data_IF_604836100020
#
_entry.id   IF_604836100020
#
_cell.length_a   1.000
_cell.length_b   1.000
_cell.length_c   1.000
_cell.angle_alpha   90.00
_cell.angle_beta   90.00
_cell.angle_gamma   90.00
#
_symmetry.space_group_name_H-M   'P 1'
#
loop_
_entity.id
_entity.type
_entity.pdbx_description
1 polymer ?
#
# COMPACT_ATOMS: atom_id res chain seq x y z
N UNK A 1 -35.52 17.07 -36.37
CA UNK A 1 -35.25 18.59 -36.92
C UNK A 1 -35.53 19.30 -35.19
N UNK A 2 -34.35 20.41 -35.50
CA UNK A 2 -34.30 21.09 -34.01
C UNK A 2 -33.19 20.88 -33.45
N UNK A 3 -31.89 21.30 -33.72
CA UNK A 3 -31.24 22.71 -33.59
C UNK A 3 -30.35 22.64 -32.20
N UNK A 4 -28.94 22.11 -32.51
CA UNK A 4 -28.06 22.29 -32.14
C UNK A 4 -27.64 23.64 -31.70
N UNK A 5 -27.37 24.43 -29.88
CA UNK A 5 -27.07 25.55 -29.57
C UNK A 5 -25.68 25.08 -29.07
N UNK A 6 -24.52 25.57 -30.03
CA UNK A 6 -22.96 25.77 -29.16
C UNK A 6 -23.03 26.81 -28.52
N UNK A 7 -22.32 26.47 -27.39
CA UNK A 7 -21.90 27.77 -26.51
C UNK A 7 -20.51 28.11 -26.73
N UNK A 8 -20.16 29.23 -27.29
CA UNK A 8 -18.95 30.00 -27.53
C UNK A 8 -18.31 29.78 -26.30
N UNK A 9 -17.24 29.84 -25.30
CA UNK A 9 -16.65 30.58 -23.71
C UNK A 9 -15.48 31.49 -24.82
N UNK A 10 -15.63 32.74 -24.24
CA UNK A 10 -14.70 33.99 -24.61
C UNK A 10 -13.92 33.85 -23.76
N UNK A 11 -12.34 33.51 -24.59
CA UNK A 11 -11.22 33.68 -22.92
C UNK A 11 -11.12 35.35 -22.62
N UNK A 12 -11.12 35.34 -21.09
CA UNK A 12 -10.69 36.97 -20.89
C UNK A 12 -8.83 37.09 -20.58
N UNK A 13 -8.30 37.19 -20.76
CA UNK A 13 -6.83 37.71 -20.81
C UNK A 13 -7.02 38.33 -20.01
N UNK A 14 -5.94 38.71 -18.65
CA UNK A 14 -5.88 39.45 -18.14
C UNK A 14 -4.04 39.39 -17.89
N UNK A 15 -3.55 40.70 -18.29
CA UNK A 15 -1.94 41.13 -18.02
C UNK A 15 -1.70 41.55 -17.06
N UNK A 16 -1.04 41.10 -16.17
CA UNK A 16 -0.64 41.77 -15.04
C UNK A 16 0.93 41.79 -15.19
N UNK A 17 1.11 43.61 -14.95
CA UNK A 17 1.96 44.62 -15.06
C UNK A 17 3.31 44.20 -13.70
N UNK A 18 4.31 43.57 -14.21
CA UNK A 18 4.97 44.13 -13.01
C UNK A 18 6.03 44.99 -13.06
N UNK A 19 6.00 46.06 -12.41
CA UNK A 19 7.10 47.16 -11.82
C UNK A 19 8.12 46.46 -11.22
N UNK A 20 8.90 46.92 -12.17
CA UNK A 20 10.87 46.70 -11.39
C UNK A 20 10.67 47.90 -11.02
N UNK A 21 11.08 48.29 -9.20
CA UNK A 21 11.21 49.55 -9.02
C UNK A 21 13.31 48.72 -8.82
N UNK A 22 14.14 49.45 -9.34
CA UNK A 22 15.30 49.43 -9.44
C UNK A 22 15.92 51.03 -8.23
N UNK A 23 16.90 50.64 -7.32
CA UNK A 23 17.59 51.36 -6.75
C UNK A 23 19.18 51.04 -6.32
N UNK A 24 19.58 52.14 -6.92
CA UNK A 24 21.17 52.26 -7.11
C UNK A 24 22.20 52.78 -6.23
N UNK A 25 22.92 52.14 -5.08
CA UNK A 25 24.07 52.56 -4.79
C UNK A 25 24.23 54.33 -3.86
N UNK A 26 24.85 54.34 -3.01
CA UNK A 26 25.95 54.83 -2.92
C UNK A 26 27.19 54.73 -2.26
N UNK A 27 28.69 54.64 -2.30
CA UNK A 27 29.52 54.21 -1.36
C UNK A 27 29.90 55.28 -0.98
N UNK A 28 30.63 54.80 0.19
CA UNK A 28 31.71 56.00 1.09
C UNK A 28 32.24 55.03 2.35
N UNK A 29 33.37 54.69 2.35
CA UNK A 29 34.56 55.12 3.15
C UNK A 29 34.66 54.01 4.43
N UNK A 30 35.47 53.80 5.05
CA UNK A 30 36.67 52.97 5.03
C UNK A 30 36.83 52.99 6.71
N UNK A 31 37.85 52.04 7.33
CA UNK A 31 38.70 52.18 8.35
C UNK A 31 38.16 51.02 9.43
N UNK A 32 39.46 50.11 8.93
CA UNK A 32 40.66 49.26 9.86
C UNK A 32 39.79 48.93 11.38
N UNK A 33 40.05 47.36 11.76
CA UNK A 33 40.40 46.51 12.88
C UNK A 33 39.50 46.38 13.88
N UNK A 34 39.40 44.76 13.62
CA UNK A 34 39.43 43.89 14.57
C UNK A 34 39.76 42.14 14.49
N UNK A 35 40.81 41.81 14.57
CA UNK A 35 40.39 39.95 15.03
C UNK A 35 39.80 39.72 15.59
N UNK A 36 38.60 39.08 15.84
CA UNK A 36 37.74 38.24 16.23
C UNK A 36 37.25 37.12 15.63
N UNK A 37 38.04 35.81 16.23
CA UNK A 37 37.24 34.63 16.25
C UNK A 37 35.92 34.45 15.59
N UNK A 38 35.43 33.90 14.47
CA UNK A 38 34.55 33.83 14.18
C UNK A 38 33.69 32.30 13.51
N UNK A 39 33.33 31.79 14.85
CA UNK A 39 32.67 30.95 14.66
C UNK A 39 31.73 30.52 13.32
N UNK A 40 31.96 29.92 12.25
CA UNK A 40 31.11 29.71 11.44
C UNK A 40 29.79 29.01 11.52
N UNK A 41 28.40 29.84 11.85
CA UNK A 41 27.49 29.18 11.26
C UNK A 41 27.47 28.14 9.85
N UNK A 42 27.52 27.31 10.10
CA UNK A 42 26.78 26.51 8.78
C UNK A 42 25.48 26.20 8.91
N UNK A 43 25.07 27.52 8.01
CA UNK A 43 23.78 27.37 7.41
C UNK A 43 23.74 25.67 6.83
N UNK A 44 22.96 25.17 7.51
CA UNK A 44 22.55 23.60 6.80
C UNK A 44 21.52 23.34 5.99
N UNK A 45 21.81 24.44 5.18
CA UNK A 45 20.91 23.90 4.06
C UNK A 45 21.30 23.27 2.67
N UNK A 46 21.15 21.91 3.15
CA UNK A 46 21.35 20.92 2.56
C UNK A 46 21.18 21.52 0.74
N UNK A 47 21.93 22.05 0.25
CA UNK A 47 21.81 21.98 -1.12
C UNK A 47 21.20 20.89 -2.14
N UNK A 48 19.95 20.58 -2.58
CA UNK A 48 19.51 19.28 -3.54
C UNK A 48 20.89 19.22 -4.33
N UNK A 49 21.35 17.51 -3.92
CA UNK A 49 22.55 17.08 -4.89
C UNK A 49 22.33 17.45 -6.40
N UNK A 50 22.60 18.00 -7.47
CA UNK A 50 22.58 18.00 -8.54
C UNK A 50 23.01 17.25 -10.11
N UNK A 51 21.71 16.67 -10.38
CA UNK A 51 22.14 15.17 -10.49
C UNK A 51 21.43 15.37 -12.20
N UNK A 52 21.88 16.53 -13.05
CA UNK A 52 21.16 16.82 -13.89
C UNK A 52 22.30 16.08 -15.34
N UNK A 53 21.58 15.34 -15.66
CA UNK A 53 22.06 14.29 -16.94
C UNK A 53 21.87 13.04 -16.69
N UNK A 54 21.78 12.96 -15.21
CA UNK A 54 21.62 11.12 -14.89
C UNK A 54 19.95 10.90 -14.73
N UNK A 55 19.88 9.35 -15.46
CA UNK A 55 19.00 8.58 -15.49
C UNK A 55 18.53 8.12 -14.03
N UNK A 56 17.51 8.22 -13.39
CA UNK A 56 16.74 6.86 -11.99
C UNK A 56 16.08 6.39 -12.51
N UNK A 57 16.14 4.75 -12.45
CA UNK A 57 15.15 3.86 -13.08
C UNK A 57 14.40 3.19 -11.68
N UNK A 58 12.74 3.26 -11.44
CA UNK A 58 12.76 3.20 -10.16
C UNK A 58 11.78 1.98 -11.23
N UNK A 59 11.41 0.61 -10.25
CA UNK A 59 10.80 -0.51 -10.53
C UNK A 59 9.58 -0.17 -9.24
N UNK A 60 7.88 -0.55 -9.62
CA UNK A 60 7.22 -1.02 -8.62
C UNK A 60 6.31 -1.38 -9.44
N UNK A 61 5.15 -2.19 -8.55
CA UNK A 61 3.90 -2.94 -9.11
C UNK A 61 2.85 -1.85 -8.90
N UNK A 62 2.94 -0.65 -8.57
CA UNK A 62 1.71 0.36 -9.13
C UNK A 62 1.33 0.64 -10.63
N UNK A 63 0.02 0.46 -10.59
CA UNK A 63 -0.59 1.03 -11.76
C UNK A 63 -1.80 1.78 -11.85
N UNK A 64 -1.99 2.38 -13.09
CA UNK A 64 -3.22 3.29 -12.96
C UNK A 64 -2.97 4.37 -11.78
N UNK A 65 -4.30 5.03 -10.98
CA UNK A 65 -3.69 6.21 -10.28
C UNK A 65 -3.04 6.02 -9.10
N UNK A 66 -2.48 5.04 -8.65
CA UNK A 66 -1.36 4.66 -7.65
C UNK A 66 0.02 5.01 -8.21
N UNK A 67 0.33 4.57 -9.87
CA UNK A 67 1.03 4.77 -10.32
C UNK A 67 1.14 6.56 -10.75
N UNK A 68 0.70 6.92 -10.90
CA UNK A 68 0.13 8.47 -11.22
C UNK A 68 0.72 9.02 -10.38
N UNK A 69 0.09 8.72 -8.91
CA UNK A 69 0.37 9.53 -7.61
C UNK A 69 2.24 9.12 -7.28
N UNK A 70 2.77 8.39 -7.55
CA UNK A 70 3.85 7.91 -7.20
C UNK A 70 4.82 8.29 -8.01
N UNK A 71 4.18 9.16 -9.52
CA UNK A 71 4.93 9.58 -10.41
C UNK A 71 4.94 11.45 -9.67
N UNK A 72 4.22 11.93 -9.02
CA UNK A 72 4.25 13.08 -9.00
C UNK A 72 4.99 12.95 -7.40
N UNK A 73 5.84 12.32 -7.01
CA UNK A 73 6.81 11.89 -5.56
C UNK A 73 7.81 12.35 -6.61
N UNK A 74 8.01 11.47 -7.85
CA UNK A 74 9.58 11.38 -9.13
C UNK A 74 9.36 12.47 -9.45
N UNK A 75 8.65 13.15 -9.71
CA UNK A 75 8.79 14.65 -10.52
C UNK A 75 9.15 15.80 -9.72
N UNK A 76 9.04 15.80 -8.74
CA UNK A 76 8.92 16.67 -7.04
C UNK A 76 10.65 16.52 -7.15
N UNK A 77 10.98 14.81 -6.96
CA UNK A 77 12.62 14.87 -7.03
C UNK A 77 13.59 15.31 -8.10
N UNK A 78 12.88 14.64 -9.73
CA UNK A 78 13.44 15.44 -10.61
C UNK A 78 13.64 16.99 -10.76
N UNK A 79 12.27 17.72 -10.12
CA UNK A 79 12.90 19.32 -10.05
C UNK A 79 13.82 19.62 -9.07
N UNK A 80 13.92 18.93 -7.98
CA UNK A 80 14.85 19.20 -6.65
C UNK A 80 16.27 19.29 -7.33
N UNK A 81 16.60 17.93 -8.52
CA UNK A 81 18.02 17.23 -8.15
C UNK A 81 18.32 17.43 -9.92
N UNK A 82 17.29 17.77 -11.06
CA UNK A 82 17.34 17.70 -12.17
C UNK A 82 17.88 16.21 -13.05
N UNK A 83 17.22 15.11 -12.21
CA UNK A 83 17.62 13.95 -13.03
C UNK A 83 16.40 13.51 -13.53
N UNK A 84 16.50 12.86 -14.98
CA UNK A 84 15.40 12.35 -15.72
C UNK A 84 15.69 10.75 -14.60
N UNK A 85 14.10 10.72 -14.15
CA UNK A 85 13.43 9.30 -13.67
C UNK A 85 12.59 8.55 -14.58
N UNK A 86 13.07 7.22 -14.28
CA UNK A 86 11.81 6.64 -15.34
C UNK A 86 11.31 5.40 -14.38
N UNK A 87 10.15 5.71 -14.47
CA UNK A 87 9.38 4.55 -13.60
C UNK A 87 9.06 3.22 -14.46
N UNK A 88 9.05 1.71 -13.87
CA UNK A 88 8.96 1.19 -14.39
C UNK A 88 8.07 -0.07 -13.60
N UNK A 89 7.12 -0.39 -14.59
CA UNK A 89 5.70 -1.13 -13.70
C UNK A 89 6.18 -2.42 -13.70
N UNK A 90 6.13 -3.21 -12.74
CA UNK A 90 6.33 -4.42 -12.77
C UNK A 90 4.75 -5.63 -12.72
N UNK A 91 4.17 -4.93 -12.48
CA UNK A 91 2.61 -5.54 -12.40
C UNK A 91 3.03 -6.19 -10.94
N UNK A 92 2.30 -7.84 -11.10
CA UNK A 92 2.07 -8.07 -9.34
C UNK A 92 3.24 -8.97 -9.34
N UNK A 93 4.25 -9.26 -9.68
CA UNK A 93 5.33 -10.11 -9.62
C UNK A 93 6.61 -9.24 -9.82
N UNK A 94 7.14 -8.34 -9.01
CA UNK A 94 8.04 -7.75 -8.86
C UNK A 94 9.22 -8.23 -8.82
N UNK A 95 9.71 -9.75 -8.12
CA UNK A 95 10.81 -10.00 -8.22
C UNK A 95 10.59 -11.03 -9.35
N UNK A 96 9.88 -11.74 -9.98
CA UNK A 96 9.87 -11.63 -11.33
C UNK A 96 10.08 -10.77 -12.61
N UNK A 97 9.93 -9.63 -12.11
CA UNK A 97 10.25 -8.70 -13.52
C UNK A 97 11.50 -7.76 -13.00
N UNK A 98 12.52 -7.82 -11.49
CA UNK A 98 13.58 -7.04 -11.31
C UNK A 98 14.48 -8.42 -11.24
N UNK A 99 14.49 -10.07 -11.33
CA UNK A 99 15.29 -10.64 -10.86
C UNK A 99 15.92 -11.31 -12.48
N UNK A 100 15.67 -11.20 -14.02
CA UNK A 100 16.36 -11.54 -14.41
C UNK A 100 17.36 -10.56 -15.40
N UNK A 101 17.03 -8.71 -14.54
CA UNK A 101 17.69 -7.76 -15.11
C UNK A 101 18.74 -7.57 -13.74
N UNK A 102 18.76 -8.03 -12.80
CA UNK A 102 19.64 -7.96 -11.59
C UNK A 102 21.10 -9.17 -12.52
N UNK A 103 20.47 -10.42 -12.95
CA UNK A 103 20.96 -11.64 -13.16
C UNK A 103 21.98 -11.43 -14.60
N UNK A 104 21.68 -10.16 -15.33
CA UNK A 104 22.22 -9.20 -16.62
C UNK A 104 22.81 -8.24 -16.02
N UNK A 105 23.12 -7.98 -14.82
CA UNK A 105 23.62 -6.70 -14.61
C UNK A 105 23.55 -5.53 -15.19
N UNK A 106 22.15 -5.33 -14.95
CA UNK A 106 21.44 -4.21 -15.81
C UNK A 106 20.19 -3.97 -14.76
N UNK A 107 19.93 -4.10 -13.39
CA UNK A 107 18.94 -3.27 -12.28
C UNK A 107 18.56 -1.96 -12.45
N UNK A 108 16.87 -2.06 -11.70
CA UNK A 108 17.07 -0.41 -11.95
C UNK A 108 17.64 0.31 -10.64
N UNK A 109 17.94 1.47 -10.61
CA UNK A 109 18.41 1.78 -9.74
C UNK A 109 17.69 1.47 -8.28
N UNK A 110 16.04 1.47 -7.91
CA UNK A 110 15.50 1.35 -6.84
C UNK A 110 14.18 0.67 -7.10
N UNK A 111 14.03 -0.47 -6.24
CA UNK A 111 12.69 -0.99 -6.27
C UNK A 111 11.83 -0.62 -5.13
N UNK A 112 10.47 -0.65 -5.33
CA UNK A 112 9.83 -0.54 -4.34
C UNK A 112 9.54 -1.43 -3.85
N UNK A 113 9.37 -2.45 -2.86
CA UNK A 113 9.30 -3.64 -2.56
C UNK A 113 8.33 -3.83 -1.64
N UNK A 114 6.94 -4.80 -2.46
CA UNK A 114 5.89 -4.65 -1.74
C UNK A 114 5.78 -5.41 -0.23
N UNK A 115 6.66 -6.32 0.47
CA UNK A 115 6.77 -7.20 1.00
C UNK A 115 8.15 -7.16 2.15
N UNK A 116 8.26 -7.49 3.11
CA UNK A 116 9.34 -7.99 3.57
C UNK A 116 10.49 -8.86 3.39
N UNK A 117 9.18 -10.22 2.72
CA UNK A 117 10.27 -11.27 2.60
C UNK A 117 11.10 -10.88 1.64
N UNK A 118 10.24 -10.21 0.41
CA UNK A 118 10.70 -9.81 -1.04
C UNK A 118 12.51 -9.29 -0.59
N UNK A 119 12.46 -8.38 0.59
CA UNK A 119 13.66 -7.35 1.01
C UNK A 119 14.28 -8.31 1.51
N UNK A 120 14.04 -9.21 2.62
CA UNK A 120 15.23 -9.97 3.31
C UNK A 120 15.73 -10.79 1.81
N UNK A 121 14.59 -12.06 0.90
CA UNK A 121 15.05 -12.49 -0.05
C UNK A 121 16.76 -11.81 -0.71
N UNK A 122 16.13 -10.30 -1.11
CA UNK A 122 17.16 -10.12 -2.36
C UNK A 122 18.83 -9.67 -1.25
N UNK A 123 17.82 -8.83 -0.02
CA UNK A 123 19.54 -8.95 1.09
C UNK A 123 20.28 -10.17 0.89
N UNK A 124 19.61 -11.35 1.16
CA UNK A 124 20.23 -12.36 1.59
C UNK A 124 20.94 -13.14 0.01
N UNK A 125 20.54 -12.69 -0.55
CA UNK A 125 21.34 -12.90 -1.95
C UNK A 125 22.11 -11.91 -2.60
N UNK A 126 22.59 -10.81 -1.60
CA UNK A 126 23.56 -9.47 -2.20
C UNK A 126 23.01 -8.55 -3.26
N UNK A 127 21.33 -9.01 -3.06
CA UNK A 127 21.13 -7.88 -4.46
C UNK A 127 20.88 -6.26 -4.09
N UNK A 128 20.49 -6.56 -2.48
CA UNK A 128 19.87 -4.96 -2.02
C UNK A 128 21.41 -4.35 -1.85
N UNK A 129 21.63 -3.16 -1.93
CA UNK A 129 22.95 -2.10 -1.14
C UNK A 129 22.28 -1.80 -0.02
N UNK A 130 22.75 -1.98 1.23
CA UNK A 130 22.82 -1.53 2.42
C UNK A 130 22.72 0.39 2.56
N UNK A 131 22.00 0.60 3.06
CA UNK A 131 21.52 2.28 2.76
C UNK A 131 21.68 2.93 4.12
N UNK A 132 22.54 2.13 5.23
CA UNK A 132 22.95 3.12 6.48
C UNK A 132 23.06 4.08 6.35
N UNK A 133 24.42 4.40 5.62
CA UNK A 133 25.06 5.81 5.26
C UNK A 133 24.52 6.43 4.49
N UNK A 134 23.30 6.32 3.72
CA UNK A 134 22.42 7.16 3.47
C UNK A 134 21.08 7.80 3.87
N UNK A 135 20.06 6.72 4.35
CA UNK A 135 19.04 6.91 4.94
C UNK A 135 19.11 6.93 6.61
N UNK A 136 20.29 6.22 7.20
CA UNK A 136 20.13 5.34 8.85
C UNK A 136 19.43 6.84 9.49
N UNK A 137 20.50 8.15 9.53
CA UNK A 137 19.79 8.90 10.24
C UNK A 137 18.07 9.47 9.62
N UNK A 138 17.94 9.70 8.99
CA UNK A 138 16.29 9.87 8.16
C UNK A 138 15.14 8.87 8.53
N UNK A 139 15.85 7.56 8.55
CA UNK A 139 14.83 6.18 8.82
C UNK A 139 14.25 6.60 10.82
N UNK A 140 15.91 6.82 11.31
CA UNK A 140 15.85 6.93 12.74
C UNK A 140 14.66 7.97 13.24
N UNK A 141 15.13 9.30 12.42
CA UNK A 141 14.09 10.52 12.92
C UNK A 141 12.79 10.12 12.38
N UNK A 142 12.51 9.54 11.54
CA UNK A 142 10.94 9.98 10.41
C UNK A 142 10.01 8.66 11.35
N UNK A 143 10.63 7.39 11.56
CA UNK A 143 10.05 6.70 11.00
C UNK A 143 9.96 5.59 12.55
N UNK A 144 11.19 5.76 13.00
CA UNK A 144 11.33 5.20 14.35
C UNK A 144 12.05 3.51 14.78
N UNK A 145 11.77 3.30 15.78
CA UNK A 145 12.22 1.31 15.50
C UNK A 145 11.53 0.31 14.65
N UNK A 146 10.62 0.68 14.38
CA UNK A 146 9.28 0.01 13.80
C UNK A 146 9.39 0.08 12.88
N UNK A 147 9.35 1.19 11.91
CA UNK A 147 9.93 1.39 10.60
C UNK A 147 11.24 0.92 10.32
N UNK A 148 12.06 0.99 11.06
CA UNK A 148 13.58 0.58 10.81
C UNK A 148 13.52 -0.86 10.73
N UNK A 149 12.72 -1.62 11.67
CA UNK A 149 12.99 -3.07 11.45
C UNK A 149 12.25 -4.18 10.57
N UNK A 150 11.18 -3.07 9.65
CA UNK A 150 10.28 -3.56 8.26
C UNK A 150 11.24 -3.26 7.54
N UNK A 151 12.50 -2.63 7.11
CA UNK A 151 13.63 -1.90 6.38
C UNK A 151 14.99 -2.78 6.56
N UNK A 152 15.18 -3.73 7.18
CA UNK A 152 16.30 -4.30 7.81
C UNK A 152 15.97 -6.01 7.72
N UNK A 153 17.24 -6.21 7.29
CA UNK A 153 17.69 -7.70 7.49
C UNK A 153 18.96 -8.29 8.33
N UNK A 154 19.12 -9.26 9.37
CA UNK A 154 20.28 -8.97 9.92
C UNK A 154 20.87 -7.92 10.30
N UNK A 155 20.17 -6.74 11.34
CA UNK A 155 20.41 -5.80 11.87
C UNK A 155 20.82 -4.94 10.94
N UNK A 156 21.10 -5.10 9.82
CA UNK A 156 21.54 -4.07 8.59
C UNK A 156 20.12 -3.37 8.18
N UNK A 157 20.45 -1.98 7.65
CA UNK A 157 19.58 -1.68 7.05
C UNK A 157 19.40 -1.20 5.21
N UNK A 158 17.96 -1.90 4.88
CA UNK A 158 18.34 -2.24 3.01
C UNK A 158 17.48 -1.38 2.48
N UNK A 159 16.74 -0.87 3.37
CA UNK A 159 14.98 -0.17 2.58
C UNK A 159 14.38 0.55 3.59
N UNK A 160 13.75 1.84 2.75
CA UNK A 160 13.14 2.67 3.62
C UNK A 160 11.33 2.58 3.41
N UNK A 161 10.72 1.95 4.49
CA UNK A 161 9.43 1.63 4.11
C UNK A 161 8.61 3.35 4.09
N UNK A 162 8.14 3.34 3.07
CA UNK A 162 7.95 4.80 2.25
C UNK A 162 6.22 4.35 2.62
N UNK A 163 5.63 3.44 2.39
CA UNK A 163 3.65 3.78 2.02
C UNK A 163 3.61 2.35 3.61
N UNK A 164 3.05 3.04 4.30
CA UNK A 164 1.85 2.17 4.74
C UNK A 164 0.50 1.52 4.33
N UNK A 165 0.22 0.35 4.99
CA UNK A 165 -1.33 0.19 4.74
C UNK A 165 -2.10 -0.26 5.77
N UNK A 166 -3.16 0.31 6.12
CA UNK A 166 -4.24 -0.73 6.86
C UNK A 166 -4.44 -1.25 6.26
N UNK A 167 -4.75 -2.67 6.25
CA UNK A 167 -5.39 -3.90 5.54
C UNK A 167 -6.82 -4.25 6.22
N UNK A 168 -7.14 -3.29 7.50
CA UNK A 168 -8.40 -4.43 8.18
C UNK A 168 -9.36 -3.02 7.93
N UNK A 169 -9.87 -2.98 6.76
CA UNK A 169 -10.87 -2.20 6.31
C UNK A 169 -12.20 -2.96 5.60
N UNK A 170 -13.59 -2.66 5.69
CA UNK A 170 -14.25 -3.03 4.54
C UNK A 170 -14.86 -1.98 3.79
N UNK A 171 -14.55 -2.17 2.75
CA UNK A 171 -15.30 -0.78 1.91
C UNK A 171 -16.16 -0.94 1.40
N UNK A 172 -17.41 -0.03 1.35
CA UNK A 172 -18.72 -0.61 0.62
C UNK A 172 -19.59 0.71 -0.25
N UNK A 173 -20.30 0.44 -0.56
CA UNK A 173 -20.92 0.79 -1.30
C UNK A 173 -22.28 1.76 -0.87
N UNK A 174 -22.08 3.10 -0.35
CA UNK A 174 -23.17 3.70 0.42
C UNK A 174 -24.47 3.82 0.01
N UNK A 175 -24.74 3.85 -1.16
CA UNK A 175 -26.20 4.12 -1.51
C UNK A 175 -26.64 2.86 -1.18
N UNK A 176 -26.06 1.67 -1.90
CA UNK A 176 -26.63 0.65 -1.54
C UNK A 176 -27.08 0.17 -0.24
N UNK A 177 -26.05 0.34 0.48
CA UNK A 177 -26.75 0.04 2.13
C UNK A 177 -27.72 1.12 2.57
N UNK A 178 -27.80 2.63 1.92
CA UNK A 178 -29.08 3.34 2.07
C UNK A 178 -30.19 2.95 1.87
N UNK A 179 -30.09 2.39 0.46
CA UNK A 179 -31.44 1.73 -0.43
C UNK A 179 -31.85 0.41 0.16
N UNK A 180 -31.01 -0.07 0.38
CA UNK A 180 -30.84 -1.95 1.37
C UNK A 180 -31.94 -1.55 2.75
N UNK A 181 -31.16 -0.44 3.49
CA UNK A 181 -31.49 0.09 5.09
C UNK A 181 -30.87 -0.39 5.85
N UNK A 182 -29.76 -1.07 5.07
CA UNK A 182 -28.81 -1.32 6.11
C UNK A 182 -27.50 -0.35 6.71
N UNK A 183 -26.83 -1.22 8.22
CA UNK A 183 -26.02 -0.18 9.13
C UNK A 183 -24.25 -0.76 8.41
N UNK A 184 -23.44 -0.33 8.88
CA UNK A 184 -21.89 -0.54 8.51
C UNK A 184 -21.91 -1.53 10.44
N UNK A 185 -22.04 -3.22 10.13
CA UNK A 185 -22.00 -4.53 11.54
C UNK A 185 -20.78 -4.28 12.03
N UNK A 186 -20.83 -4.62 13.18
CA UNK A 186 -19.15 -4.32 14.48
C UNK A 186 -18.98 -5.94 14.06
N UNK A 187 -19.62 -6.73 14.02
CA UNK A 187 -19.58 -8.23 14.32
C UNK A 187 -19.62 -9.12 12.66
N UNK A 188 -19.01 -10.39 12.78
CA UNK A 188 -19.23 -10.81 11.63
C UNK A 188 -20.40 -11.43 11.51
N UNK A 189 -21.22 -11.66 12.04
CA UNK A 189 -22.37 -12.44 11.91
C UNK A 189 -23.23 -11.02 11.68
N UNK A 190 -22.94 -10.06 12.21
CA UNK A 190 -23.95 -8.60 11.78
C UNK A 190 -23.73 -8.54 10.15
N UNK A 191 -22.38 -8.82 9.70
CA UNK A 191 -22.10 -8.57 8.33
C UNK A 191 -22.54 -9.69 7.40
N UNK A 192 -22.77 -10.87 8.08
CA UNK A 192 -23.44 -12.22 6.67
C UNK A 192 -25.22 -11.66 7.13
N UNK A 193 -25.49 -10.65 8.00
CA UNK A 193 -26.71 -10.56 8.30
C UNK A 193 -26.96 -9.48 7.11
N UNK A 194 -26.44 -8.41 7.26
CA UNK A 194 -26.31 -7.41 6.31
C UNK A 194 -26.26 -7.61 4.61
N UNK A 195 -24.97 -8.38 4.54
CA UNK A 195 -24.70 -9.62 3.12
C UNK A 195 -25.81 -9.79 2.76
N UNK A 196 -26.76 -11.18 3.63
CA UNK A 196 -27.80 -11.50 2.89
C UNK A 196 -29.22 -10.70 2.55
N UNK A 197 -29.34 -9.61 3.52
CA UNK A 197 -30.20 -8.79 3.16
C UNK A 197 -29.87 -7.86 1.68
N UNK A 198 -28.48 -7.76 1.47
CA UNK A 198 -28.16 -6.66 0.49
C UNK A 198 -28.48 -7.72 -0.55
N UNK A 199 -28.46 -9.13 -0.56
CA UNK A 199 -28.60 -10.26 -1.96
C UNK A 199 -30.13 -10.14 -1.65
N UNK A 200 -30.96 -10.38 -0.93
CA UNK A 200 -32.78 -9.99 -0.97
C UNK A 200 -32.84 -8.88 -1.58
N UNK A 201 -31.88 -7.54 -1.59
CA UNK A 201 -32.67 -6.33 -2.43
C UNK A 201 -32.15 -6.38 -3.42
N UNK A 202 -31.00 -7.08 -4.31
CA UNK A 202 -30.98 -7.68 -5.74
C UNK A 202 -29.49 -7.42 -5.83
N UNK A 203 -28.32 -7.08 -5.16
CA UNK A 203 -27.19 -7.10 -5.68
C UNK A 203 -25.84 -8.01 -4.61
N UNK A 204 -25.55 -8.69 -5.61
CA UNK A 204 -24.47 -9.39 -4.65
C UNK A 204 -23.54 -8.87 -3.84
N UNK A 205 -23.68 -9.73 -2.19
CA UNK A 205 -22.54 -8.42 -1.34
C UNK A 205 -21.59 -8.02 -1.67
N UNK A 206 -20.61 -9.09 -1.80
CA UNK A 206 -19.13 -9.01 -1.77
C UNK A 206 -18.35 -9.16 -3.29
N UNK A 207 -17.63 -8.19 -3.70
CA UNK A 207 -16.85 -8.20 -4.74
C UNK A 207 -15.39 -8.76 -4.15
N UNK A 208 -14.54 -9.43 -5.10
CA UNK A 208 -13.65 -10.21 -4.98
C UNK A 208 -12.63 -10.60 -6.50
N UNK A 209 -11.42 -9.78 -5.92
CA UNK A 209 -10.53 -10.00 -6.92
C UNK A 209 -9.29 -11.13 -6.80
N UNK A 210 -9.63 -12.45 -7.61
CA UNK A 210 -8.67 -13.60 -6.98
C UNK A 210 -7.88 -14.08 -7.98
N UNK A 211 -7.88 -13.44 -9.26
CA UNK A 211 -7.09 -13.98 -10.58
C UNK A 211 -5.67 -14.45 -9.86
N UNK A 212 -4.94 -13.85 -8.76
CA UNK A 212 -3.20 -13.66 -8.56
C UNK A 212 -3.57 -14.49 -7.28
N UNK A 213 -4.25 -13.99 -6.08
CA UNK A 213 -4.98 -14.61 -4.89
C UNK A 213 -4.17 -13.95 -3.76
N UNK A 214 -3.53 -12.58 -3.77
CA UNK A 214 -3.37 -12.06 -2.58
C UNK A 214 -4.22 -11.28 -1.52
N UNK A 215 -5.62 -11.20 -2.14
CA UNK A 215 -6.77 -10.57 -1.95
C UNK A 215 -6.96 -11.55 -1.25
N UNK A 216 -7.14 -12.51 -1.59
CA UNK A 216 -7.57 -14.02 -0.47
C UNK A 216 -6.74 -14.53 0.89
N UNK A 217 -5.63 -13.74 0.74
CA UNK A 217 -4.35 -13.85 1.57
C UNK A 217 -4.67 -12.42 2.77
N UNK A 218 -5.13 -11.51 2.45
CA UNK A 218 -5.54 -10.22 3.50
C UNK A 218 -7.01 -10.83 3.99
N UNK A 219 -7.96 -11.20 2.96
CA UNK A 219 -8.91 -12.27 4.00
C UNK A 219 -8.58 -12.57 5.07
N UNK A 220 -8.04 -13.82 4.89
CA UNK A 220 -7.38 -14.96 5.73
C UNK A 220 -7.04 -14.39 6.66
N UNK A 221 -5.44 -13.21 6.86
CA UNK A 221 -5.38 -12.77 7.77
C UNK A 221 -6.05 -12.14 8.62
N UNK A 222 -6.86 -11.24 8.24
CA UNK A 222 -7.69 -10.90 9.05
C UNK A 222 -8.75 -11.52 9.69
N UNK A 223 -9.23 -12.63 9.71
CA UNK A 223 -9.98 -13.60 10.19
C UNK A 223 -9.38 -14.32 10.75
N UNK A 224 -7.79 -14.65 10.45
CA UNK A 224 -6.96 -15.31 11.41
C UNK A 224 -6.65 -14.35 12.73
N UNK A 225 -6.28 -13.24 12.19
CA UNK A 225 -6.20 -12.16 13.71
C UNK A 225 -7.16 -12.20 14.55
N UNK A 226 -8.47 -12.47 14.16
CA UNK A 226 -9.78 -12.13 14.48
C UNK A 226 -10.14 -13.46 15.50
N UNK A 227 -9.75 -15.06 14.95
CA UNK A 227 -10.05 -15.71 15.94
C UNK A 227 -8.87 -16.22 16.29
N UNK A 228 -7.72 -15.83 16.45
CA UNK A 228 -6.72 -16.92 16.77
C UNK A 228 -6.02 -15.96 17.41
N UNK A 229 -5.79 -14.33 17.10
CA UNK A 229 -5.31 -13.35 18.55
C UNK A 229 -3.93 -13.10 17.83
N UNK A 230 -3.46 -12.19 18.58
CA UNK A 230 -2.08 -11.46 17.72
C UNK A 230 -0.65 -12.68 18.55
N UNK A 231 -0.86 -13.29 19.42
CA UNK A 231 0.27 -14.10 19.69
C UNK A 231 0.47 -15.31 18.64
N UNK A 232 -1.07 -16.34 18.36
CA UNK A 232 -0.90 -17.04 17.40
C UNK A 232 -0.39 -17.02 15.99
N UNK A 233 -1.00 -15.22 15.68
CA UNK A 233 -0.60 -14.42 14.39
C UNK A 233 0.73 -14.91 14.39
N UNK A 234 1.71 -14.54 15.10
CA UNK A 234 2.80 -13.94 15.13
C UNK A 234 3.48 -15.43 15.13
N UNK A 235 2.85 -16.51 15.62
CA UNK A 235 3.67 -17.74 16.01
C UNK A 235 3.55 -18.37 14.53
N UNK A 236 2.28 -18.23 14.11
CA UNK A 236 2.10 -18.48 12.24
C UNK A 236 3.26 -18.51 11.47
N UNK A 237 2.90 -16.93 11.55
CA UNK A 237 4.08 -15.97 10.74
C UNK A 237 5.55 -16.75 10.69
N UNK A 238 6.12 -16.99 11.68
CA UNK A 238 7.42 -17.57 12.13
C UNK A 238 7.71 -18.93 11.82
N UNK A 239 6.69 -19.49 11.36
CA UNK A 239 6.59 -21.09 11.81
C UNK A 239 6.93 -21.62 12.55
N UNK A 240 6.26 -21.04 13.74
CA UNK A 240 6.79 -21.84 15.27
C UNK A 240 5.35 -22.76 15.85
N UNK A 241 4.20 -22.71 14.85
CA UNK A 241 3.60 -23.41 14.58
C UNK A 241 2.72 -23.98 13.53
N UNK A 242 2.32 -25.14 13.27
CA UNK A 242 2.30 -25.86 11.76
C UNK A 242 0.83 -24.87 10.88
N UNK A 243 0.37 -24.57 10.23
CA UNK A 243 -0.76 -24.35 9.53
C UNK A 243 -1.78 -25.19 9.15
N UNK A 244 -0.91 -26.52 10.03
CA UNK A 244 -2.62 -27.79 9.98
C UNK A 244 -2.99 -27.57 11.84
N UNK A 245 -2.73 -26.76 12.29
CA UNK A 245 -3.43 -25.98 13.68
C UNK A 245 -4.36 -26.37 13.85
N UNK A 246 -5.40 -26.21 14.66
CA UNK A 246 -6.75 -25.99 14.93
C UNK A 246 -7.74 -25.03 14.63
N UNK A 247 -6.44 -23.69 15.12
CA UNK A 247 -6.76 -22.32 14.65
C UNK A 247 -6.61 -22.07 12.81
N UNK A 248 -5.70 -22.38 12.78
CA UNK A 248 -5.69 -22.04 11.08
C UNK A 248 -6.96 -22.66 10.56
N UNK A 249 -7.31 -24.19 10.73
CA UNK A 249 -8.85 -24.41 10.41
C UNK A 249 -9.66 -23.58 10.95
N UNK A 250 -9.90 -23.21 11.99
CA UNK A 250 -11.25 -22.50 12.92
C UNK A 250 -11.04 -21.22 11.45
N UNK A 251 -9.95 -20.55 11.03
CA UNK A 251 -9.85 -19.71 10.32
C UNK A 251 -10.39 -19.56 8.88
N UNK A 252 -10.00 -20.81 8.02
CA UNK A 252 -10.71 -21.28 7.45
C UNK A 252 -12.05 -21.36 6.64
N UNK A 253 -12.64 -22.21 7.92
CA UNK A 253 -13.91 -22.58 8.44
C UNK A 253 -14.78 -21.13 8.16
N UNK A 254 -14.29 -20.18 9.32
CA UNK A 254 -15.45 -18.64 9.04
C UNK A 254 -14.82 -18.05 7.71
N UNK A 255 -14.01 -18.38 6.65
CA UNK A 255 -13.91 -17.83 5.67
C UNK A 255 -14.86 -18.90 4.76
N UNK A 256 -15.29 -19.91 4.49
CA UNK A 256 -16.17 -21.14 4.32
C UNK A 256 -17.38 -19.92 4.21
N UNK A 257 -17.84 -18.86 5.43
CA UNK A 257 -19.33 -18.73 5.36
C UNK A 257 -19.80 -17.81 4.16
N UNK A 258 -18.56 -17.21 3.52
CA UNK A 258 -18.44 -16.11 2.53
C UNK A 258 -18.04 -17.08 1.18
N UNK A 259 -17.03 -17.90 1.31
CA UNK A 259 -16.89 -18.83 -0.03
C UNK A 259 -17.64 -20.11 -0.16
N UNK A 260 -18.49 -20.07 0.48
CA UNK A 260 -19.28 -21.19 0.52
C UNK A 260 -20.67 -21.19 -0.03
N UNK A 261 -21.12 -19.61 -0.42
CA UNK A 261 -21.89 -19.02 -1.10
C UNK A 261 -21.77 -18.30 -2.16
N UNK A 262 -21.82 -18.92 -3.35
CA UNK A 262 -21.33 -18.45 -4.50
C UNK A 262 -22.52 -17.00 -4.34
N UNK A 263 -23.68 -17.34 -4.48
CA UNK A 263 -24.89 -16.16 -4.13
C UNK A 263 -24.23 -14.80 -3.83
N UNK A 264 -23.53 -14.78 -3.10
CA UNK A 264 -22.98 -13.88 -1.82
C UNK A 264 -21.83 -13.04 -2.46
N UNK A 265 -21.51 -13.87 -4.12
CA UNK A 265 -19.95 -13.63 -4.63
C UNK A 265 -20.41 -12.59 -5.83
N UNK A 266 -20.31 -11.26 -6.17
CA UNK A 266 -20.21 -10.51 -7.37
C UNK A 266 -19.74 -11.45 -8.93
N UNK A 267 -21.14 -11.85 -9.37
CA UNK A 267 -20.75 -12.87 -10.63
C UNK A 267 -20.70 -14.24 -10.00
N UNK A 268 -20.42 -14.83 -8.53
CA UNK A 268 -20.10 -15.53 -7.90
C UNK A 268 -18.49 -16.26 -8.26
N UNK A 269 -17.99 -17.36 -7.93
CA UNK A 269 -16.95 -17.86 -7.47
C UNK A 269 -16.00 -17.46 -9.23
N UNK A 270 -16.21 -18.15 -9.84
CA UNK A 270 -16.12 -18.17 -11.08
C UNK A 270 -15.52 -16.87 -12.13
N UNK A 271 -16.42 -15.95 -11.69
CA UNK A 271 -16.17 -14.31 -11.84
C UNK A 271 -15.01 -14.08 -11.04
N UNK A 272 -15.14 -14.29 -9.89
CA UNK A 272 -13.69 -13.84 -8.71
C UNK A 272 -12.37 -14.04 -9.19
N UNK A 273 -12.19 -15.67 -9.78
CA UNK A 273 -11.26 -15.89 -10.10
C UNK A 273 -10.76 -15.38 -11.56
N UNK A 274 -11.62 -14.48 -11.91
CA UNK A 274 -11.10 -14.40 -13.25
C UNK A 274 -10.89 -12.78 -13.37
N UNK A 275 -11.32 -12.12 -12.18
CA UNK A 275 -11.53 -10.69 -11.55
C UNK A 275 -10.00 -10.23 -10.41
N UNK A 276 -9.16 -9.24 -11.63
CA UNK A 276 -8.09 -8.61 -10.62
C UNK A 276 -8.53 -7.64 -10.06
N UNK A 277 -7.71 -7.51 -9.27
CA UNK A 277 -7.77 -6.24 -7.89
C UNK A 277 -8.81 -5.22 -8.26
N UNK A 278 -7.94 -4.35 -9.18
CA UNK A 278 -8.75 -2.94 -9.66
C UNK A 278 -10.12 -3.76 -9.99
N UNK A 279 -10.59 -4.41 -10.68
CA UNK A 279 -11.70 -4.83 -11.37
C UNK A 279 -12.52 -5.54 -10.16
N UNK A 280 -12.29 -6.15 -9.07
CA UNK A 280 -12.89 -5.86 -7.57
C UNK A 280 -13.37 -4.45 -7.18
N UNK A 281 -12.87 -3.13 -7.50
CA UNK A 281 -12.93 -2.13 -6.91
C UNK A 281 -13.62 -1.57 -7.91
N UNK A 282 -13.92 -1.64 -9.58
CA UNK A 282 -14.55 -1.31 -11.05
C UNK A 282 -16.08 -1.80 -11.10
N UNK A 283 -16.35 -3.04 -10.13
CA UNK A 283 -17.27 -3.73 -9.86
C UNK A 283 -18.37 -3.55 -9.09
N UNK A 284 -17.67 -2.28 -8.16
CA UNK A 284 -18.74 -1.76 -6.97
C UNK A 284 -18.85 0.03 -7.82
N UNK A 285 -18.15 0.40 -8.01
CA UNK A 285 -18.27 2.21 -8.04
C UNK A 285 -18.18 2.52 -9.31
N UNK A 286 -18.01 1.48 -10.43
CA UNK A 286 -17.43 1.98 -11.94
C UNK A 286 -19.16 2.29 -12.52
N UNK A 287 -19.93 2.10 -12.20
CA UNK A 287 -21.55 2.09 -12.54
C UNK A 287 -22.84 2.63 -11.41
N UNK A 288 -23.64 2.80 -12.08
CA UNK A 288 -24.86 3.27 -11.35
C UNK A 288 -25.36 1.89 -10.95
N UNK A 289 -25.41 0.81 -11.26
CA UNK A 289 -25.78 -0.43 -11.17
C UNK A 289 -24.27 -1.18 -10.86
N UNK A 290 -23.98 -1.56 -9.80
CA UNK A 290 -22.95 -1.85 -8.58
C UNK A 290 -23.21 -3.10 -8.72
N UNK A 291 -22.56 -4.36 -9.39
CA UNK A 291 -22.15 -5.70 -9.16
C UNK A 291 -22.02 -6.34 -7.78
N UNK A 292 -21.19 -5.49 -6.74
CA UNK A 292 -21.08 -5.80 -5.52
C UNK A 292 -21.10 -4.38 -4.48
N UNK A 293 -21.06 -4.84 -3.32
CA UNK A 293 -21.96 -4.29 -2.42
C UNK A 293 -20.58 -3.65 -1.03
N UNK A 294 -19.83 -4.69 -1.03
CA UNK A 294 -18.63 -4.47 -0.39
C UNK A 294 -17.56 -5.33 -0.95
N UNK A 295 -16.50 -4.91 -0.20
CA UNK A 295 -14.93 -5.60 -0.54
C UNK A 295 -13.72 -4.82 0.93
N UNK A 296 -13.39 -6.42 1.17
CA UNK A 296 -12.85 -6.70 2.27
C UNK A 296 -10.91 -6.37 1.60
N UNK A 297 -10.67 -5.34 2.26
CA UNK A 297 -9.55 -4.70 1.63
C UNK A 297 -8.89 -3.44 2.01
N UNK A 298 -7.52 -3.36 1.89
CA UNK A 298 -7.07 -1.93 2.61
C UNK A 298 -7.12 -0.69 2.17
N UNK A 299 -6.63 0.70 2.98
CA UNK A 299 -7.37 1.97 3.04
C UNK A 299 -7.05 2.65 1.39
N UNK A 300 -5.47 1.73 0.40
CA UNK A 300 -5.53 2.13 -1.07
C UNK A 300 -6.65 1.81 -1.84
N UNK A 301 -7.28 0.62 -1.54
CA UNK A 301 -8.85 1.42 -2.68
C UNK A 301 -9.50 2.26 -2.50
N UNK A 302 -9.36 3.14 -1.52
CA UNK A 302 -9.95 4.63 -1.62
C UNK A 302 -9.06 5.62 -2.98
N UNK A 303 -7.86 5.33 -3.05
CA UNK A 303 -6.90 5.61 -3.88
C UNK A 303 -6.79 5.43 -5.87
N UNK A 304 -8.04 3.79 -5.46
CA UNK A 304 -8.38 3.62 -7.29
C UNK A 304 -9.61 4.24 -7.35
N UNK A 305 -10.60 4.23 -6.13
CA UNK A 305 -11.70 4.24 -6.09
C UNK A 305 -11.86 5.73 -6.93
N UNK A 306 -11.23 6.74 -6.54
CA UNK A 306 -11.02 7.76 -6.81
C UNK A 306 -9.93 8.47 -8.05
N UNK A 307 -9.18 7.64 -8.57
CA UNK A 307 -8.99 7.62 -10.24
C UNK A 307 -8.88 6.82 -10.76
N UNK A 308 -10.07 5.87 -10.99
CA UNK A 308 -10.24 4.91 -11.74
C UNK A 308 -11.97 4.85 -11.98
N UNK A 309 -12.73 5.67 -11.21
CA UNK A 309 -14.38 6.14 -10.84
C UNK A 309 -14.78 7.10 -11.05
N UNK A 310 -16.05 7.56 -11.07
CA UNK A 310 -16.63 8.62 -10.63
C UNK A 310 -17.09 8.92 -9.30
N UNK A 311 -16.87 8.12 -8.68
CA UNK A 311 -17.36 7.87 -7.17
C UNK A 311 -16.58 8.56 -6.59
N UNK A 312 -17.42 9.96 -5.49
CA UNK A 312 -16.74 10.38 -4.48
C UNK A 312 -17.04 9.68 -3.20
N UNK A 313 -15.72 9.73 -2.59
CA UNK A 313 -15.08 9.57 -1.15
C UNK A 313 -16.24 9.87 0.13
N UNK A 314 -16.72 8.89 1.22
CA UNK A 314 -17.42 9.92 2.04
C UNK A 314 -19.33 9.50 1.46
N UNK A 315 -19.37 9.53 0.33
CA UNK A 315 -20.48 9.88 -0.54
C UNK A 315 -21.11 8.71 -1.03
N UNK A 316 -20.12 8.38 -1.98
CA UNK A 316 -20.27 7.00 -2.89
C UNK A 316 -20.05 5.70 -2.35
N UNK A 317 -18.55 6.42 -1.52
CA UNK A 317 -17.84 5.16 -1.35
C UNK A 317 -17.31 5.23 0.03
N UNK A 318 -17.67 4.61 1.50
CA UNK A 318 -16.71 4.59 2.91
C UNK A 318 -16.23 3.49 2.92
N UNK A 319 -15.47 3.34 4.16
CA UNK A 319 -15.54 1.79 5.13
C UNK A 319 -15.26 2.53 6.76
N UNK A 320 -15.94 0.92 6.36
CA UNK A 320 -15.64 0.55 8.38
C UNK A 320 -14.80 -0.90 8.72
N UNK A 321 -13.99 -0.94 10.35
CA UNK A 321 -13.63 -1.17 10.19
C UNK A 321 -13.82 -3.26 9.97
N UNK A 322 -12.28 -3.52 10.05
CA UNK A 322 -12.91 -5.31 9.96
C UNK A 322 -13.31 -5.87 10.98
N UNK A 323 -14.93 -6.73 11.16
CA UNK A 323 -15.80 -6.98 12.29
C UNK A 323 -15.31 -7.33 13.44
N UNK A 324 -15.58 -7.28 14.77
CA UNK A 324 -15.18 -8.37 15.17
C UNK A 324 -15.99 -10.39 14.98
N UNK A 325 -14.75 -11.07 15.86
CA UNK A 325 -15.55 -12.30 15.67
C UNK A 325 -15.59 -13.02 16.69
N UNK A 326 -16.51 -13.17 17.44
CA UNK A 326 -16.84 -14.19 18.45
C UNK A 326 -16.13 -13.59 20.07
N UNK A 327 -16.37 -12.09 19.87
CA UNK A 327 -16.29 -10.95 20.80
C UNK A 327 -14.36 -10.69 20.68
N UNK A 328 -13.86 -10.64 19.43
CA UNK A 328 -11.92 -10.56 19.46
C UNK A 328 -12.31 -9.26 19.89
N UNK A 329 -10.67 -9.11 20.30
CA UNK A 329 -10.57 -7.44 20.46
C UNK A 329 -9.76 -6.99 19.28
N UNK A 330 -10.09 -5.56 19.45
CA UNK A 330 -9.65 -4.70 17.64
C UNK A 330 -8.07 -5.00 17.78
N UNK A 331 -7.75 -5.24 16.55
CA UNK A 331 -6.47 -5.61 16.07
C UNK A 331 -6.26 -4.99 14.66
N UNK A 332 -5.63 -4.91 13.76
CA UNK A 332 -5.09 -4.34 12.30
C UNK A 332 -4.16 -5.29 12.19
N UNK A 333 -4.41 -5.08 10.79
CA UNK A 333 -3.37 -6.10 9.95
C UNK A 333 -2.91 -4.82 8.78
N UNK A 334 -1.47 -4.56 9.05
CA UNK A 334 -0.83 -3.85 8.81
C UNK A 334 -0.01 -4.16 7.43
N UNK A 335 0.58 -3.32 6.52
CA UNK A 335 1.11 -3.58 5.53
C UNK A 335 2.39 -2.39 4.48
N UNK A 336 2.65 -2.88 3.71
CA UNK A 336 3.27 -1.43 3.22
C UNK A 336 4.52 -1.96 2.22
N UNK A 337 4.66 -0.45 1.39
CA UNK A 337 6.03 -0.82 0.21
C UNK A 337 7.32 -0.25 0.83
N UNK A 338 8.63 -0.41 1.01
CA UNK A 338 9.58 -0.58 1.24
C UNK A 338 10.76 -0.36 0.31
N UNK A 339 10.87 0.83 0.12
CA UNK A 339 11.54 1.50 -0.94
C UNK A 339 13.57 1.08 -1.00
N UNK A 340 13.95 0.05 -1.65
CA UNK A 340 15.24 -0.45 -1.77
C UNK A 340 16.45 -0.41 -2.66
N UNK A 341 17.35 -0.49 -2.50
CA UNK A 341 18.06 -0.02 -3.51
C UNK A 341 18.78 -1.31 -4.29
N UNK A 342 18.99 -1.17 -5.50
CA UNK A 342 19.43 -2.68 -6.13
C UNK A 342 20.72 -1.81 -7.14
N UNK A 343 20.99 -0.70 -7.19
CA UNK A 343 22.25 -0.17 -7.51
C UNK A 343 22.92 0.84 -6.88
N UNK A 344 23.83 0.73 -6.98
CA UNK A 344 24.74 1.74 -5.87
C UNK A 344 25.30 3.00 -6.86
N UNK A 345 24.19 4.05 -7.63
CA UNK A 345 24.22 5.40 -8.23
C UNK A 345 24.20 6.37 -7.32
N UNK A 346 24.72 7.40 -7.63
CA UNK A 346 24.61 8.15 -7.16
C UNK A 346 23.10 8.81 -7.19
N UNK A 347 22.40 9.04 -8.25
CA UNK A 347 20.90 8.60 -8.27
C UNK A 347 20.18 7.71 -7.68
N UNK A 348 20.07 6.80 -7.82
CA UNK A 348 19.49 5.76 -6.50
C UNK A 348 19.42 6.37 -5.19
N UNK A 349 20.76 6.40 -4.48
CA UNK A 349 21.34 6.57 -3.56
C UNK A 349 20.53 8.21 -3.18
N UNK A 350 20.33 9.58 -3.70
CA UNK A 350 19.58 10.64 -4.05
C UNK A 350 18.33 10.57 -3.83
N UNK A 351 17.74 9.19 -4.17
CA UNK A 351 15.99 9.21 -4.65
C UNK A 351 16.00 8.32 -3.12
N UNK A 352 16.06 7.35 -2.64
CA UNK A 352 15.96 6.66 -0.84
C UNK A 352 16.55 7.49 -0.24
N UNK A 353 16.89 8.29 -0.13
CA UNK A 353 17.48 9.82 0.56
C UNK A 353 15.78 10.58 0.89
N UNK A 354 15.53 11.10 -0.89
CA UNK A 354 14.22 11.75 -1.12
C UNK A 354 13.01 11.20 -0.01
N UNK A 355 12.72 10.14 -0.48
CA UNK A 355 11.73 9.11 0.00
C UNK A 355 11.83 9.28 1.33
N UNK A 356 13.02 8.98 2.26
CA UNK A 356 13.03 9.02 3.63
C UNK A 356 12.24 10.32 4.39
N UNK A 357 11.97 11.33 3.52
CA UNK A 357 11.86 12.47 4.10
C UNK A 357 10.19 12.83 4.06
N UNK A 358 9.81 13.47 5.46
CA UNK A 358 8.63 13.67 5.44
C UNK A 358 7.41 14.44 3.76
N UNK A 359 8.80 15.36 3.37
CA UNK A 359 8.35 15.91 1.96
C UNK A 359 7.90 15.29 0.70
N UNK A 360 8.45 13.89 0.73
CA UNK A 360 8.33 13.07 -0.30
C UNK A 360 7.09 12.37 0.48
N UNK A 361 6.65 12.16 1.35
CA UNK A 361 5.50 11.55 1.66
C UNK A 361 4.04 12.03 1.99
N UNK A 362 4.27 13.71 1.89
CA UNK A 362 3.17 14.65 2.21
C UNK A 362 2.71 14.96 0.56
N UNK A 363 3.51 14.86 -0.43
CA UNK A 363 3.49 15.07 -1.76
C UNK A 363 2.02 13.66 -2.03
N UNK A 364 2.21 12.63 -1.98
CA UNK A 364 1.12 11.48 -2.22
C UNK A 364 -0.04 11.22 -1.16
N UNK A 365 0.45 11.79 0.16
CA UNK A 365 -0.86 12.09 1.04
C UNK A 365 -1.85 12.88 0.66
N UNK A 366 -1.60 14.30 0.08
CA UNK A 366 -2.25 15.47 -0.05
C UNK A 366 -3.51 14.35 -1.54
N UNK A 367 -2.34 13.77 -2.25
CA UNK A 367 -3.44 13.44 -3.01
C UNK A 367 -4.66 11.77 -3.20
N UNK A 368 -4.45 11.83 -1.26
CA UNK A 368 -5.31 10.45 -0.97
C UNK A 368 -4.85 9.06 -1.61
N UNK A 369 -5.15 7.59 -1.05
CA UNK A 369 -4.74 6.41 -1.16
C UNK A 369 -3.47 6.37 -0.90
N UNK A 370 -3.09 6.94 0.45
CA UNK A 370 -1.92 6.61 0.97
C UNK A 370 -1.63 7.36 2.31
N UNK A 371 -1.29 6.04 2.92
CA UNK A 371 -0.42 6.12 4.54
C UNK A 371 0.46 6.17 4.40
N UNK A 372 1.56 7.43 5.17
CA UNK A 372 2.49 7.40 5.51
C UNK A 372 2.81 6.64 6.75
N UNK A 373 3.95 5.37 6.82
CA UNK A 373 4.29 5.24 8.10
C UNK A 373 5.30 6.03 8.73
N UNK A 374 5.37 7.18 8.57
CA UNK A 374 6.36 8.26 8.90
C UNK A 374 5.85 8.86 10.34
N UNK A 375 6.40 8.95 11.37
CA UNK A 375 5.32 9.57 12.48
C UNK A 375 5.47 11.16 12.84
N UNK A 376 6.50 11.84 11.72
CA UNK A 376 6.43 13.27 11.66
C UNK A 376 5.81 13.91 10.64
N UNK A 377 5.23 12.54 9.80
CA UNK A 377 3.73 13.68 8.46
C UNK A 377 3.14 13.89 9.88
N UNK A 378 2.20 15.36 9.64
CA UNK A 378 1.12 15.22 9.72
C UNK A 378 0.22 15.24 9.47
N UNK A 379 -1.40 14.69 10.56
CA UNK A 379 -2.43 14.17 9.85
C UNK A 379 -3.54 15.11 8.95
N UNK A 380 -3.05 16.60 8.81
CA UNK A 380 -3.18 17.28 8.12
C UNK A 380 -2.69 17.25 6.49
N UNK A 381 -1.59 16.96 6.46
CA UNK A 381 -1.12 16.43 4.59
C UNK A 381 -2.28 15.79 4.19
N UNK A 382 -3.00 15.03 4.82
CA UNK A 382 -4.25 14.17 4.15
C UNK A 382 -5.48 14.81 3.24
N UNK A 383 -5.43 14.82 2.05
CA UNK A 383 -6.12 15.58 1.29
C UNK A 383 -7.74 15.09 1.39
N UNK A 384 -8.02 13.91 2.20
CA UNK A 384 -9.36 13.41 2.22
C UNK A 384 -9.56 13.27 3.70
N UNK A 385 -10.66 12.96 4.13
CA UNK A 385 -11.25 12.41 5.37
C UNK A 385 -11.23 11.08 5.60
N UNK A 386 -11.21 10.32 4.56
CA UNK A 386 -11.34 8.92 4.67
C UNK A 386 -9.55 8.34 4.78
N UNK A 387 -8.63 9.13 4.22
CA UNK A 387 -7.49 8.51 3.98
C UNK A 387 -6.57 8.63 5.67
N UNK A 388 -7.32 10.39 5.78
CA UNK A 388 -6.91 10.65 7.11
C UNK A 388 -7.55 9.57 8.11
N UNK A 389 -8.70 9.42 8.51
CA UNK A 389 -9.32 8.14 9.09
C UNK A 389 -8.65 6.80 9.38
N UNK A 390 -7.92 6.38 7.96
CA UNK A 390 -7.39 5.23 8.58
C UNK A 390 -6.08 4.98 8.38
N UNK A 391 -5.29 6.28 8.49
CA UNK A 391 -3.81 6.69 8.83
C UNK A 391 -4.17 6.84 10.54
N UNK A 392 -5.06 7.52 10.79
CA UNK A 392 -5.18 7.53 12.22
C UNK A 392 -5.55 6.12 12.87
N UNK A 393 -6.77 5.62 12.49
CA UNK A 393 -6.85 3.88 12.86
C UNK A 393 -5.80 3.38 12.97
N UNK A 394 -4.57 3.22 12.30
CA UNK A 394 -3.59 2.71 12.45
C UNK A 394 -2.36 3.07 13.41
N UNK A 395 -2.55 4.47 13.30
CA UNK A 395 -1.62 5.35 15.01
C UNK A 395 -2.52 4.89 16.12
N UNK A 396 -3.60 4.68 15.82
CA UNK A 396 -4.13 3.93 16.94
C UNK A 396 -4.29 3.26 17.87
N UNK A 397 -4.21 1.66 16.63
CA UNK A 397 -4.12 0.56 16.85
C UNK A 397 -2.67 0.37 17.35
N UNK A 398 -1.34 0.50 17.44
CA UNK A 398 -0.65 0.93 18.11
C UNK A 398 0.34 -0.75 18.72
N UNK A 399 0.42 -1.02 19.27
CA UNK A 399 0.51 -3.11 19.78
C UNK A 399 -0.36 -4.04 19.06
N UNK A 400 -1.64 -3.08 18.68
CA UNK A 400 -2.92 -4.35 18.01
C UNK A 400 -2.20 -4.24 16.65
N UNK A 401 -1.41 -3.84 16.49
CA UNK A 401 -0.86 -3.66 14.84
C UNK A 401 -0.15 -5.19 14.93
N UNK A 402 -0.35 -6.17 13.43
CA UNK A 402 0.32 -7.28 12.96
C UNK A 402 0.70 -6.58 11.27
N UNK A 403 1.92 -6.69 10.86
CA UNK A 403 2.26 -7.07 9.45
C UNK A 403 1.59 -8.33 8.80
N UNK A 404 1.29 -7.78 8.06
CA UNK A 404 0.65 -8.89 7.05
C UNK A 404 1.21 -10.14 7.17
N UNK A 405 0.85 -11.30 7.03
CA UNK A 405 1.38 -12.64 7.43
C UNK A 405 2.18 -13.09 6.26
N UNK A 406 1.28 -13.37 5.17
CA UNK A 406 1.77 -13.35 4.03
C UNK A 406 3.21 -12.81 3.27
N UNK A 407 3.67 -11.13 4.03
CA UNK A 407 4.31 -10.78 3.35
C UNK A 407 5.81 -10.78 4.23
N UNK A 408 5.40 -11.42 5.50
CA UNK A 408 6.57 -11.67 6.02
C UNK A 408 6.61 -13.31 5.81
N UNK A 409 6.48 -13.92 4.91
CA UNK A 409 6.90 -15.34 4.52
C UNK A 409 8.06 -15.32 3.65
N UNK A 410 8.83 -16.63 3.55
CA UNK A 410 9.62 -16.83 2.56
C UNK A 410 8.96 -16.49 1.02
N UNK A 411 9.34 -15.72 -0.19
CA UNK A 411 9.05 -15.77 -1.06
C UNK A 411 8.11 -16.75 -1.99
N UNK A 412 8.69 -17.74 -1.78
CA UNK A 412 7.94 -18.83 -2.80
C UNK A 412 6.85 -19.14 -1.89
N UNK A 413 6.31 -18.89 -0.93
CA UNK A 413 5.25 -19.53 -0.37
C UNK A 413 4.44 -18.40 -0.11
N UNK A 414 4.64 -17.01 0.18
CA UNK A 414 3.89 -16.06 0.86
C UNK A 414 3.84 -14.95 -0.36
N UNK A 415 4.53 -14.85 -1.54
CA UNK A 415 4.52 -13.54 -2.70
C UNK A 415 4.78 -14.29 -3.64
N UNK A 416 4.68 -15.51 -4.39
CA UNK A 416 4.71 -16.16 -5.47
C UNK A 416 3.69 -16.37 -6.32
N UNK A 417 2.59 -15.29 -7.50
CA UNK A 417 1.53 -15.67 -7.83
C UNK A 417 1.68 -17.30 -8.36
N UNK A 418 -0.07 -18.38 -8.31
CA UNK A 418 -0.09 -19.29 -8.42
C UNK A 418 0.95 -20.57 -7.62
N UNK A 419 1.31 -19.71 -6.74
CA UNK A 419 1.83 -20.91 -6.30
C UNK A 419 2.03 -20.57 -4.49
N UNK A 420 2.40 -21.36 -3.70
CA UNK A 420 2.21 -20.86 -2.29
C UNK A 420 1.08 -20.64 -1.27
N UNK A 421 1.13 -19.34 -0.73
CA UNK A 421 -0.04 -18.96 0.31
C UNK A 421 -1.49 -18.50 -1.38
N UNK A 422 -0.69 -17.70 -2.42
CA UNK A 422 -1.91 -16.93 -2.63
C UNK A 422 -2.45 -18.61 -3.63
N UNK A 423 -1.76 -18.94 -4.53
CA UNK A 423 -2.16 -20.25 -4.86
C UNK A 423 -3.24 -21.06 -4.48
N UNK A 424 -2.59 -21.39 -3.40
CA UNK A 424 -3.60 -22.34 -2.28
C UNK A 424 -4.78 -21.58 -1.65
N UNK A 425 -4.67 -20.37 -1.45
CA UNK A 425 -6.13 -19.40 -1.54
C UNK A 425 -7.21 -19.44 -2.59
N UNK A 426 -6.53 -19.44 -3.84
CA UNK A 426 -7.44 -19.45 -5.02
C UNK A 426 -8.35 -21.17 -4.78
N UNK A 427 -7.30 -22.09 -4.67
CA UNK A 427 -7.64 -23.59 -4.94
C UNK A 427 -8.63 -23.85 -3.43
N UNK A 428 -8.72 -23.01 -2.46
CA UNK A 428 -9.87 -22.84 -1.09
C UNK A 428 -10.87 -21.98 -1.61
N UNK A 429 -10.87 -20.97 -2.30
CA UNK A 429 -12.30 -20.78 -2.84
C UNK A 429 -12.68 -21.33 -3.84
N UNK A 430 -12.05 -22.09 -4.83
CA UNK A 430 -12.83 -23.15 -5.39
C UNK A 430 -13.66 -24.30 -4.61
N UNK A 431 -13.12 -24.82 -3.46
CA UNK A 431 -13.36 -25.78 -2.90
C UNK A 431 -13.19 -25.57 -1.16
N UNK A 432 -13.87 -24.48 -0.49
CA UNK A 432 -14.29 -23.99 0.70
C UNK A 432 -14.86 -24.57 1.65
N UNK A 433 -15.15 -26.03 1.45
CA UNK A 433 -15.08 -27.53 2.18
C UNK A 433 -14.23 -28.19 2.20
N UNK A 434 -12.88 -28.03 1.76
CA UNK A 434 -12.02 -29.11 2.02
C UNK A 434 -11.05 -27.98 3.10
N UNK A 435 -11.27 -28.11 4.29
CA UNK A 435 -10.45 -27.45 5.17
C UNK A 435 -9.24 -27.95 5.71
N UNK A 436 -9.74 -29.08 5.75
CA UNK A 436 -8.48 -30.28 6.13
C UNK A 436 -7.29 -30.03 5.49
N UNK A 437 -7.98 -30.72 3.79
CA UNK A 437 -7.18 -30.65 3.05
C UNK A 437 -6.23 -29.28 2.54
N UNK A 438 -6.88 -28.45 2.30
CA UNK A 438 -6.33 -27.13 2.12
C UNK A 438 -5.13 -26.69 3.73
N UNK A 439 -5.38 -26.71 4.84
CA UNK A 439 -4.56 -27.07 6.09
C UNK A 439 -2.80 -27.50 5.43
N UNK A 440 -3.39 -28.82 5.21
CA UNK A 440 -1.84 -29.86 4.51
C UNK A 440 -1.30 -29.45 3.50
N UNK A 441 -2.48 -28.54 2.65
CA UNK A 441 -1.60 -27.93 1.45
C UNK A 441 -0.53 -27.29 1.90
N UNK A 442 -1.07 -26.10 2.60
CA UNK A 442 -0.66 -24.80 3.02
C UNK A 442 0.93 -25.31 3.83
N UNK A 443 0.75 -26.21 4.71
CA UNK A 443 1.86 -26.88 5.74
C UNK A 443 2.91 -27.41 5.19
N UNK A 444 2.28 -28.09 3.68
CA UNK A 444 3.67 -28.74 3.16
C UNK A 444 4.24 -27.45 2.27
N UNK A 445 3.52 -26.43 1.82
CA UNK A 445 4.11 -25.34 1.04
C UNK A 445 5.16 -24.53 1.85
N UNK A 446 4.67 -24.83 2.98
CA UNK A 446 5.70 -23.87 4.34
C UNK A 446 7.01 -24.52 4.44
N UNK A 447 6.35 -25.52 4.70
CA UNK A 447 7.79 -26.80 5.35
C UNK A 447 8.78 -26.48 4.25
N UNK A 448 8.41 -26.58 2.97
CA UNK A 448 9.15 -26.59 1.63
C UNK A 448 10.50 -24.91 1.78
N UNK A 449 9.45 -23.98 2.02
CA UNK A 449 9.80 -22.95 2.02
C UNK A 449 10.96 -22.79 3.19
N UNK A 450 10.41 -22.56 3.93
CA UNK A 450 11.45 -22.90 5.32
C UNK A 450 12.57 -24.06 5.41
N UNK A 451 12.86 -24.81 3.90
CA UNK A 451 13.95 -25.26 4.32
C UNK A 451 13.24 -26.93 5.52
N UNK A 452 12.12 -27.33 6.17
CA UNK A 452 12.14 -27.98 7.11
C UNK A 452 11.71 -29.71 6.64
#
# INVERSE_FOLDING_TARGET
>A
MSRRTRRRWELRSLAIVAVFTLLAAACGGGEDLDEGDGGTATDGGDAAQDLSGQTVEVAATWTGAEQERFQMVLDAFAEQTGAEVRFLSAGDDLAAFVGPRIEGGDPPDVAILPQPGVLQSFAEQGDLVPIEDVAGDLVDENLGPGGREVGSYEDELYGVWFKAAQKSTVWYHVPTFEDAGVQTPTTWDEMLEVAGTISDFGVEPFSIGADVGWPLTDLFENVYLRTAGPDMYDQLARHDIPWTDDSVKEALTVMADIFGQPDLIAGGTENALQTDFNGSITQIWASDTPQGAMLLEGDFVGGIITGETDAELGTDADFFDFPSIDGSEPAVVGGGDIAGLLDDTEGGRALIAFLATPDAAEIWAAEGGFISPMTTVDLSAYGDDIGRRAAEALQQAGDAVRYDLSDLQPTEFGATTGQGMWGLMIDFLRNPNDVDGTAEALERAASQAYGE
#
